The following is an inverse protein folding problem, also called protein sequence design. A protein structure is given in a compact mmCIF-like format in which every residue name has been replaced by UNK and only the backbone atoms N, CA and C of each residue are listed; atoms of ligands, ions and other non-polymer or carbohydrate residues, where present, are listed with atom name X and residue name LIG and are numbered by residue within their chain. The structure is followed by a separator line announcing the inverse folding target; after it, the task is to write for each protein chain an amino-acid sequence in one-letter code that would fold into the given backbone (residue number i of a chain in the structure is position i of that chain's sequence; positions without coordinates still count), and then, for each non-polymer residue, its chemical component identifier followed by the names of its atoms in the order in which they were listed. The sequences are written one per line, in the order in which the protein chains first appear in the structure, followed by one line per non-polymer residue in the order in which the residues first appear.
data_IF_792950967246
#
_entry.id   IF_792950967246
#
_cell.length_a   1.000
_cell.length_b   1.000
_cell.length_c   1.000
_cell.angle_alpha   90.00
_cell.angle_beta   90.00
_cell.angle_gamma   90.00
#
_symmetry.space_group_name_H-M   'P 1'
#
loop_
_entity.id
_entity.type
_entity.pdbx_description
1 polymer ?
#
# COMPACT_ATOMS: atom_id res chain seq x y z
N UNK A 1 -6.44 -5.67 -24.41
CA UNK A 1 -5.95 -6.30 -22.69
C UNK A 1 -4.58 -5.50 -23.34
N UNK A 2 -4.38 -3.82 -22.75
CA UNK A 2 -3.23 -3.42 -22.50
C UNK A 2 -1.94 -4.22 -22.21
N UNK A 3 -0.82 -4.21 -23.12
CA UNK A 3 -0.11 -4.96 -22.93
C UNK A 3 0.91 -3.90 -22.35
N UNK A 4 0.89 -3.95 -20.88
CA UNK A 4 2.40 -3.56 -20.35
C UNK A 4 2.29 -4.76 -19.15
N UNK A 5 3.79 -4.56 -18.31
CA UNK A 5 4.75 -5.56 -17.77
C UNK A 5 4.48 -5.14 -15.97
N UNK A 6 4.66 -6.02 -15.04
CA UNK A 6 4.80 -5.07 -14.05
C UNK A 6 6.33 -5.28 -13.61
N UNK A 7 6.32 -3.82 -13.13
CA UNK A 7 7.59 -2.92 -12.55
C UNK A 7 8.11 -2.32 -12.23
N UNK A 8 7.95 -2.40 -10.71
CA UNK A 8 7.72 -1.70 -9.41
C UNK A 8 9.06 -1.72 -8.85
N UNK A 9 10.10 -1.11 -8.73
CA UNK A 9 11.84 -1.26 -7.60
C UNK A 9 11.67 0.32 -7.40
N UNK A 10 10.67 1.52 -7.02
CA UNK A 10 10.54 2.49 -6.60
C UNK A 10 9.32 3.29 -6.12
N UNK A 11 9.27 3.89 -5.44
CA UNK A 11 8.00 4.95 -5.28
C UNK A 11 8.49 6.16 -5.46
N UNK A 12 9.53 6.68 -6.46
CA UNK A 12 9.47 7.83 -6.93
C UNK A 12 10.16 7.88 -8.50
N UNK A 13 9.76 6.79 -9.01
CA UNK A 13 10.11 6.38 -10.47
C UNK A 13 9.07 6.87 -11.35
N UNK A 14 8.90 7.18 -12.22
CA UNK A 14 7.97 7.77 -13.39
C UNK A 14 6.66 6.79 -13.50
N UNK A 15 5.21 6.79 -13.09
CA UNK A 15 4.56 6.50 -12.54
C UNK A 15 3.75 5.91 -14.20
N UNK A 16 3.24 4.90 -14.70
CA UNK A 16 2.88 4.65 -16.12
C UNK A 16 1.54 3.87 -15.86
N UNK A 17 1.31 2.95 -14.78
CA UNK A 17 0.32 2.67 -14.78
C UNK A 17 -0.61 2.61 -13.64
N UNK A 18 -1.60 2.80 -13.12
CA UNK A 18 -1.88 3.38 -11.55
C UNK A 18 -3.61 2.62 -11.86
N UNK A 19 -4.16 1.66 -10.35
CA UNK A 19 -5.32 1.48 -10.76
C UNK A 19 -5.93 2.00 -9.45
N UNK A 20 -7.16 2.27 -10.36
CA UNK A 20 -7.97 3.50 -9.15
C UNK A 20 -9.35 2.73 -8.84
N UNK A 21 -10.24 3.23 -8.27
CA UNK A 21 -11.57 2.82 -7.54
C UNK A 21 -12.48 4.30 -7.14
N UNK A 22 -13.14 4.30 -7.56
CA UNK A 22 -14.30 5.60 -7.42
C UNK A 22 -14.90 5.54 -6.56
N UNK A 23 -15.18 6.50 -5.65
CA UNK A 23 -15.73 6.37 -4.26
C UNK A 23 -16.79 5.64 -4.18
N UNK A 24 -16.96 5.56 -3.08
CA UNK A 24 -18.66 5.44 -2.07
C UNK A 24 -19.71 6.26 -2.64
N UNK A 25 -20.69 5.51 -2.90
CA UNK A 25 -22.38 6.74 -2.76
C UNK A 25 -22.49 7.00 -1.56
N UNK A 26 -22.40 6.05 -0.47
CA UNK A 26 -22.47 6.72 0.92
C UNK A 26 -21.87 7.89 1.43
N UNK A 27 -22.29 8.53 1.84
CA UNK A 27 -21.64 9.79 2.83
C UNK A 27 -21.40 9.09 3.86
N UNK A 28 -20.34 10.02 4.84
CA UNK A 28 -20.05 9.90 6.46
C UNK A 28 -20.40 10.78 6.70
N UNK A 29 -21.32 11.18 7.39
CA UNK A 29 -22.40 12.55 7.68
C UNK A 29 -22.07 13.32 8.95
N UNK A 30 -21.28 12.61 10.00
CA UNK A 30 -20.95 12.89 11.42
C UNK A 30 -19.77 12.31 11.52
N UNK A 31 -18.74 13.27 13.32
CA UNK A 31 -17.93 12.51 13.60
C UNK A 31 -17.87 11.66 14.55
N UNK A 32 -19.23 10.88 14.78
CA UNK A 32 -19.12 10.42 15.39
C UNK A 32 -19.03 8.92 14.29
N UNK A 33 -19.62 8.71 13.59
CA UNK A 33 -19.75 7.59 12.14
C UNK A 33 -18.40 7.84 11.72
N UNK A 34 -17.71 8.86 11.80
CA UNK A 34 -16.35 9.17 11.17
C UNK A 34 -15.04 8.15 12.20
N UNK A 35 -15.37 8.34 13.16
CA UNK A 35 -14.36 7.54 14.26
C UNK A 35 -14.92 6.15 14.22
N UNK A 36 -16.32 5.85 14.01
CA UNK A 36 -16.32 4.31 14.15
C UNK A 36 -16.02 3.73 12.89
N UNK A 37 -15.85 4.24 11.69
CA UNK A 37 -15.39 4.06 10.34
C UNK A 37 -14.02 3.98 10.51
N UNK A 38 -13.34 4.50 11.29
CA UNK A 38 -11.53 4.36 11.17
C UNK A 38 -11.30 6.02 10.43
N UNK A 39 -12.41 6.58 10.07
CA UNK A 39 -11.88 8.32 9.43
C UNK A 39 -11.76 9.51 9.86
N UNK A 40 -11.25 10.27 9.87
CA UNK A 40 -10.71 11.62 10.78
C UNK A 40 -11.36 12.72 10.51
N UNK A 41 -12.34 12.10 9.41
CA UNK A 41 -13.57 13.51 9.30
C UNK A 41 -14.95 12.51 8.33
N UNK A 42 -16.19 13.81 8.57
CA UNK A 42 -16.64 13.48 7.57
C UNK A 42 -16.43 13.42 6.04
N UNK A 43 -17.13 12.82 5.10
CA UNK A 43 -16.87 13.01 4.13
C UNK A 43 -18.41 12.93 3.14
N UNK A 44 -18.02 14.10 2.39
CA UNK A 44 -19.57 13.84 1.35
C UNK A 44 -18.92 13.70 -0.23
N UNK A 45 -19.76 12.62 -0.94
CA UNK A 45 -19.97 11.50 -2.01
C UNK A 45 -19.47 12.52 -3.00
N UNK A 46 -20.18 13.27 -3.28
CA UNK A 46 -20.51 14.54 -4.56
C UNK A 46 -18.44 14.87 -4.60
N UNK A 47 -18.23 15.51 -3.37
CA UNK A 47 -17.00 16.29 -3.61
C UNK A 47 -16.12 15.23 -3.43
N UNK A 48 -16.12 13.95 -3.01
CA UNK A 48 -15.13 12.97 -3.15
C UNK A 48 -15.34 12.47 -4.62
N UNK A 49 -16.11 12.47 -5.56
CA UNK A 49 -16.19 12.32 -6.91
C UNK A 49 -16.02 13.43 -7.49
N UNK A 50 -16.00 14.16 -7.23
CA UNK A 50 -14.77 15.67 -7.77
C UNK A 50 -13.67 15.49 -8.01
N UNK A 51 -13.12 14.90 -6.89
CA UNK A 51 -11.35 14.94 -6.35
C UNK A 51 -10.80 13.55 -6.85
N UNK A 52 -11.84 12.95 -7.15
CA UNK A 52 -11.39 11.56 -7.43
C UNK A 52 -11.35 12.10 -9.34
N UNK A 53 -12.51 12.34 -10.03
CA UNK A 53 -12.40 12.72 -11.60
C UNK A 53 -11.33 13.89 -11.42
N UNK A 54 -10.68 14.47 -10.51
CA UNK A 54 -9.94 15.66 -10.45
C UNK A 54 -8.65 14.42 -11.08
N UNK A 55 -8.34 13.98 -9.91
CA UNK A 55 -6.90 12.65 -9.74
C UNK A 55 -6.84 12.41 -10.96
N UNK A 56 -8.32 11.18 -11.09
CA UNK A 56 -7.90 10.83 -12.76
C UNK A 56 -7.65 11.18 -13.90
N UNK A 57 -8.16 12.31 -13.66
CA UNK A 57 -7.90 13.42 -15.46
C UNK A 57 -6.15 13.64 -15.36
N UNK A 58 -5.96 14.03 -13.99
CA UNK A 58 -4.14 14.60 -13.74
C UNK A 58 -3.67 13.62 -14.16
N UNK A 59 -3.31 12.02 -13.79
CA UNK A 59 -3.10 11.27 -14.32
C UNK A 59 -3.10 11.02 -15.55
N UNK A 60 -4.10 10.92 -16.42
CA UNK A 60 -4.27 10.35 -17.91
C UNK A 60 -4.17 11.93 -18.39
N UNK A 61 -3.52 12.83 -18.18
CA UNK A 61 -3.05 13.91 -19.20
C UNK A 61 -1.73 13.92 -18.89
N UNK A 62 -1.19 13.26 -17.67
CA UNK A 62 0.53 12.89 -17.61
C UNK A 62 0.72 11.69 -18.41
N UNK A 63 -0.07 11.13 -19.18
CA UNK A 63 0.44 9.95 -19.92
C UNK A 63 0.35 8.89 -19.14
N UNK A 64 -0.24 8.34 -17.90
CA UNK A 64 -0.37 7.64 -16.84
C UNK A 64 -1.88 6.80 -17.31
N UNK A 65 -1.15 5.53 -17.49
CA UNK A 65 -2.90 4.52 -17.73
C UNK A 65 -3.47 4.07 -16.53
N UNK A 66 -4.66 4.71 -16.49
CA UNK A 66 -5.43 4.16 -15.06
C UNK A 66 -6.16 3.36 -15.43
N UNK A 67 -6.12 2.38 -14.48
CA UNK A 67 -7.46 1.53 -14.38
C UNK A 67 -8.36 1.24 -13.44
N UNK A 68 -9.43 1.84 -13.68
CA UNK A 68 -10.57 2.10 -12.81
C UNK A 68 -11.56 0.68 -12.51
N UNK A 69 -10.82 0.34 -11.51
CA UNK A 69 -11.23 -1.12 -11.51
C UNK A 69 -13.06 -1.67 -10.87
N UNK A 70 -13.72 0.14 -10.47
CA UNK A 70 -15.30 0.40 -10.29
C UNK A 70 -15.80 -0.13 -11.40
N UNK A 71 -15.25 0.13 -12.55
CA UNK A 71 -16.09 0.23 -13.97
C UNK A 71 -15.67 -1.25 -14.64
N UNK A 72 -15.27 -2.64 -13.87
CA UNK A 72 -14.99 -3.89 -14.58
C UNK A 72 -15.58 -4.85 -14.20
N UNK A 73 -16.02 -4.32 -12.74
CA UNK A 73 -17.12 -5.31 -11.89
C UNK A 73 -17.91 -5.92 -12.29
N UNK A 74 -18.50 -7.47 -12.49
CA UNK A 74 -20.13 -7.20 -12.47
C UNK A 74 -21.16 -6.42 -12.14
N UNK A 75 -22.94 -6.77 -12.08
CA UNK A 75 -23.44 -5.83 -11.81
C UNK A 75 -23.53 -5.75 -10.16
N UNK A 76 -23.78 -7.43 -9.84
CA UNK A 76 -23.96 -7.34 -8.70
C UNK A 76 -22.94 -7.13 -7.45
N UNK A 77 -21.86 -7.47 -8.12
CA UNK A 77 -20.60 -6.61 -7.11
C UNK A 77 -20.28 -5.50 -7.32
N UNK A 78 -21.17 -4.48 -8.06
CA UNK A 78 -20.99 -3.12 -8.50
C UNK A 78 -21.87 -2.75 -6.79
N UNK A 79 -22.83 -3.24 -6.79
CA UNK A 79 -23.84 -3.16 -6.36
C UNK A 79 -23.44 -2.88 -4.78
N UNK A 80 -22.68 -4.22 -4.33
CA UNK A 80 -22.05 -4.09 -3.15
C UNK A 80 -20.73 -3.26 -3.09
N UNK A 81 -20.12 -2.82 -4.04
CA UNK A 81 -18.51 -2.12 -4.17
C UNK A 81 -19.22 -0.61 -3.82
N UNK A 82 -20.22 -0.28 -4.33
CA UNK A 82 -20.43 0.94 -4.65
C UNK A 82 -20.83 1.64 -3.05
N UNK A 83 -21.42 0.74 -2.25
CA UNK A 83 -21.45 1.11 -0.93
C UNK A 83 -20.35 1.24 0.46
N UNK A 84 -19.54 0.08 -0.11
CA UNK A 84 -17.91 0.21 0.31
C UNK A 84 -16.95 1.29 0.79
N UNK A 85 -17.40 1.75 1.98
CA UNK A 85 -16.63 3.35 2.22
C UNK A 85 -14.91 3.57 1.74
N UNK A 86 -14.34 2.43 2.21
CA UNK A 86 -13.02 2.38 1.66
C UNK A 86 -12.38 2.15 0.36
N UNK A 87 -13.24 1.66 -0.52
CA UNK A 87 -13.11 1.13 -1.68
C UNK A 87 -11.98 2.17 -2.59
N UNK A 88 -12.09 3.11 -2.54
CA UNK A 88 -11.12 3.82 -3.05
C UNK A 88 -9.51 4.01 -2.77
N UNK A 89 -9.61 2.87 -1.47
CA UNK A 89 -8.15 3.11 -0.88
C UNK A 89 -7.46 2.14 -1.67
N UNK A 90 -7.46 1.84 -2.66
CA UNK A 90 -6.84 0.64 -3.45
C UNK A 90 -5.29 0.04 -3.09
N UNK A 91 -4.45 1.02 -2.85
CA UNK A 91 -3.19 1.57 -1.88
C UNK A 91 -2.85 -0.27 -0.65
N UNK A 92 -3.89 -0.25 -0.32
CA UNK A 92 -4.11 -1.71 0.55
C UNK A 92 -4.36 -3.07 0.24
N UNK A 93 -5.26 -3.21 -1.03
CA UNK A 93 -5.73 -4.22 -1.59
C UNK A 93 -4.79 -5.12 -2.27
N UNK A 94 -3.63 -4.14 -2.55
CA UNK A 94 -2.92 -5.01 -3.70
C UNK A 94 -1.85 -3.99 -3.97
N UNK A 95 -0.24 -4.71 -4.07
CA UNK A 95 1.36 -3.64 -4.66
C UNK A 95 1.68 -4.73 -5.43
N UNK A 96 2.61 -3.91 -5.99
CA UNK A 96 3.46 -4.60 -6.87
C UNK A 96 4.97 -4.28 -6.28
N UNK A 97 5.58 -5.21 -6.22
CA UNK A 97 7.34 -5.50 -5.81
C UNK A 97 7.50 -5.88 -6.83
N UNK A 98 9.19 -5.33 -7.29
CA UNK A 98 9.66 -6.08 -8.90
C UNK A 98 9.38 -6.06 -9.68
N UNK A 99 8.58 -7.35 -10.37
CA UNK A 99 7.73 -7.98 -11.08
C UNK A 99 6.76 -8.58 -10.82
N UNK A 100 6.33 -8.82 -9.26
CA UNK A 100 5.32 -9.15 -8.34
C UNK A 100 3.69 -8.67 -8.69
N UNK A 101 3.09 -9.21 -8.35
CA UNK A 101 1.62 -8.34 -7.46
C UNK A 101 1.78 -9.53 -6.37
N UNK A 102 1.63 -8.70 -4.91
CA UNK A 102 1.53 -9.41 -4.30
C UNK A 102 0.09 -8.73 -3.54
N UNK A 103 -0.78 -9.84 -3.64
CA UNK A 103 -1.97 -9.70 -3.42
C UNK A 103 -2.34 -9.10 -1.73
N UNK A 104 -3.15 -8.41 -1.19
CA UNK A 104 -2.65 -7.81 0.66
C UNK A 104 -4.29 -8.97 1.01
N UNK A 105 -4.29 -8.98 2.64
CA UNK A 105 -4.97 -9.63 3.24
C UNK A 105 -5.66 -8.68 3.93
N UNK A 106 -6.98 -8.38 4.20
CA UNK A 106 -7.54 -7.07 4.94
C UNK A 106 -7.12 -7.88 6.39
N UNK A 107 -6.66 -6.59 7.16
CA UNK A 107 -6.34 -5.94 8.56
C UNK A 107 -7.54 -5.77 9.56
N UNK A 108 -8.95 -5.42 8.70
CA UNK A 108 -9.98 -5.40 9.09
C UNK A 108 -11.06 -5.99 8.48
N UNK A 109 -12.20 -6.11 9.43
CA UNK A 109 -13.27 -7.01 8.88
C UNK A 109 -14.15 -5.89 7.90
N UNK A 110 -13.89 -4.72 8.26
CA UNK A 110 -14.81 -3.67 7.72
C UNK A 110 -14.55 -3.78 6.12
N UNK A 111 -12.94 -4.11 5.74
CA UNK A 111 -12.08 -4.20 4.11
C UNK A 111 -12.43 -5.10 3.69
N UNK A 112 -12.79 -6.35 4.07
CA UNK A 112 -12.68 -7.69 4.03
C UNK A 112 -13.40 -7.57 2.46
N UNK A 113 -14.73 -7.05 1.67
CA UNK A 113 -15.19 -7.65 1.04
C UNK A 113 -14.69 -6.54 -0.37
N UNK A 114 -13.89 -5.90 0.08
CA UNK A 114 -13.38 -5.45 -0.96
C UNK A 114 -11.74 -6.16 -2.06
N UNK A 115 -11.63 -7.01 -0.96
CA UNK A 115 -10.37 -7.75 -1.22
C UNK A 115 -10.83 -8.84 -2.81
N UNK A 116 -11.76 -9.65 -2.23
CA UNK A 116 -12.26 -10.48 -3.45
C UNK A 116 -12.65 -9.84 -4.37
N UNK A 117 -12.96 -8.42 -4.59
CA UNK A 117 -13.26 -7.49 -5.52
C UNK A 117 -12.20 -7.52 -6.77
N UNK A 118 -11.38 -6.57 -5.83
CA UNK A 118 -10.21 -5.77 -6.89
C UNK A 118 -9.47 -7.35 -7.34
N UNK A 119 -8.98 -8.34 -6.05
CA UNK A 119 -8.84 -9.24 -6.45
C UNK A 119 -8.86 -10.10 -7.86
N UNK A 120 -10.31 -10.44 -7.88
CA UNK A 120 -10.89 -11.45 -8.95
C UNK A 120 -10.64 -10.40 -10.38
N UNK A 121 -10.50 -9.09 -10.22
CA UNK A 121 -9.93 -8.72 -11.52
C UNK A 121 -8.65 -8.59 -11.78
N UNK A 122 -7.68 -8.04 -10.66
CA UNK A 122 -6.60 -7.92 -11.39
C UNK A 122 -6.15 -9.63 -11.67
N UNK A 123 -6.68 -10.51 -11.15
CA UNK A 123 -6.53 -12.27 -11.86
C UNK A 123 -6.56 -12.29 -12.95
N UNK A 124 -8.00 -11.81 -13.49
CA UNK A 124 -8.03 -11.78 -14.92
C UNK A 124 -7.69 -11.01 -15.97
N UNK A 125 -6.46 -9.49 -15.28
CA UNK A 125 -6.22 -8.73 -16.56
C UNK A 125 -4.55 -9.30 -16.04
N UNK A 126 -4.24 -9.72 -15.22
CA UNK A 126 -2.65 -10.01 -14.84
C UNK A 126 -2.75 -11.38 -14.95
N UNK A 127 -1.36 -12.25 -15.46
CA UNK A 127 -0.62 -13.64 -16.12
C UNK A 127 -0.59 -14.22 -14.30
N UNK A 128 -0.80 -15.49 -14.35
CA UNK A 128 -1.01 -16.46 -12.85
C UNK A 128 0.53 -15.99 -12.85
N UNK A 129 1.47 -16.08 -13.36
CA UNK A 129 2.75 -16.15 -12.31
C UNK A 129 3.66 -15.10 -12.08
N UNK A 130 2.75 -13.66 -12.33
CA UNK A 130 2.69 -12.87 -11.34
C UNK A 130 2.81 -12.83 -9.99
N UNK A 131 2.27 -13.51 -9.62
CA UNK A 131 1.52 -14.03 -8.05
C UNK A 131 2.33 -14.88 -7.59
N UNK A 132 3.11 -15.76 -7.77
CA UNK A 132 4.19 -16.80 -7.56
C UNK A 132 4.37 -16.53 -6.44
N UNK A 133 4.56 -17.27 -5.25
CA UNK A 133 5.53 -17.17 -4.01
C UNK A 133 5.23 -15.94 -3.36
N UNK A 134 4.17 -14.85 -3.69
CA UNK A 134 4.22 -13.43 -2.82
C UNK A 134 2.40 -13.41 -2.84
N UNK A 135 2.17 -14.03 -1.56
CA UNK A 135 0.72 -14.22 -0.71
C UNK A 135 1.01 -14.19 0.39
N UNK A 136 0.43 -13.44 1.51
CA UNK A 136 0.57 -13.31 2.78
C UNK A 136 -0.69 -14.49 3.59
N UNK A 137 -0.16 -14.96 4.34
CA UNK A 137 -1.02 -16.19 5.00
C UNK A 137 -2.37 -15.87 6.20
N UNK A 138 -1.73 -14.38 6.93
CA UNK A 138 -2.47 -13.46 7.70
C UNK A 138 -2.19 -12.07 7.14
N UNK A 139 -2.79 -10.87 7.76
CA UNK A 139 -3.31 -9.78 7.46
C UNK A 139 -1.58 -9.27 7.38
N UNK A 140 -1.92 -8.44 5.90
CA UNK A 140 -1.20 -7.56 5.55
C UNK A 140 -1.52 -6.55 4.46
N UNK A 141 -1.44 -5.20 4.55
CA UNK A 141 -2.16 -4.22 3.72
C UNK A 141 -1.32 -3.63 3.39
N UNK A 142 -0.78 -3.46 1.87
CA UNK A 142 0.16 -2.91 0.75
C UNK A 142 0.61 -1.56 1.64
N UNK A 143 -0.16 -0.67 2.36
CA UNK A 143 0.27 0.47 2.83
C UNK A 143 1.27 0.39 3.99
N UNK A 144 1.83 -0.76 4.32
CA UNK A 144 2.64 -1.19 5.38
C UNK A 144 3.88 -1.55 4.70
N UNK A 145 4.15 -1.71 3.50
CA UNK A 145 5.04 -1.71 2.55
C UNK A 145 5.77 -0.54 1.91
N UNK A 146 7.20 -0.26 2.10
CA UNK A 146 7.42 1.03 0.98
C UNK A 146 8.86 0.01 0.48
N UNK A 147 8.87 0.61 -0.57
CA UNK A 147 10.33 -0.14 -1.46
C UNK A 147 11.18 1.26 -1.62
N UNK A 148 12.29 0.96 -0.60
CA UNK A 148 13.07 2.24 -0.17
C UNK A 148 14.09 2.45 -1.78
N UNK A 149 14.72 1.33 -2.01
CA UNK A 149 15.10 1.05 -3.85
C UNK A 149 15.14 -0.12 -4.17
N UNK A 150 16.09 -0.51 -4.87
CA UNK A 150 16.31 -1.95 -5.47
C UNK A 150 16.64 -2.91 -4.76
N UNK A 151 16.96 -2.28 -3.45
CA UNK A 151 18.23 -3.22 -2.47
C UNK A 151 17.11 -3.49 -1.40
N UNK A 152 16.13 -2.72 -1.01
CA UNK A 152 15.80 -2.99 0.07
C UNK A 152 14.24 -2.37 0.78
N UNK A 153 13.35 -3.28 1.38
CA UNK A 153 12.13 -2.62 1.61
C UNK A 153 12.12 -2.50 3.43
N UNK A 154 11.17 -1.53 3.46
CA UNK A 154 10.46 -1.46 4.27
C UNK A 154 9.32 -1.56 4.77
N UNK A 155 9.16 -2.56 6.03
CA UNK A 155 7.44 -3.16 6.20
C UNK A 155 7.53 -3.08 7.72
N UNK A 156 6.05 -2.63 7.77
CA UNK A 156 5.64 -2.21 9.58
C UNK A 156 4.66 -3.50 9.90
N UNK A 157 5.93 -3.88 11.04
CA UNK A 157 4.28 -4.51 12.41
C UNK A 157 3.55 -3.81 12.82
N UNK A 158 2.34 -3.64 12.66
CA UNK A 158 1.37 -2.68 12.89
C UNK A 158 0.01 -3.35 12.85
N UNK A 159 -1.12 -2.50 13.25
CA UNK A 159 -2.60 -2.82 12.91
C UNK A 159 -3.04 -3.48 11.98
N UNK A 160 -2.57 -3.92 10.72
CA UNK A 160 -3.06 -4.16 9.29
C UNK A 160 -1.88 -5.51 8.72
N UNK A 161 -0.79 -5.36 9.77
CA UNK A 161 0.65 -6.20 8.88
C UNK A 161 0.75 -7.23 10.55
N UNK A 162 0.23 -8.57 10.40
CA UNK A 162 1.03 -9.02 11.19
C UNK A 162 2.27 -10.16 10.72
N UNK A 163 3.30 -10.33 11.77
CA UNK A 163 4.75 -11.31 11.80
C UNK A 163 4.47 -11.86 11.14
N UNK A 164 3.48 -13.04 10.73
CA UNK A 164 3.03 -14.13 10.27
C UNK A 164 2.85 -14.23 9.15
N UNK A 165 2.40 -12.76 8.67
CA UNK A 165 2.41 -12.13 7.28
C UNK A 165 3.58 -11.84 6.38
N UNK A 166 4.17 -11.59 7.49
CA UNK A 166 5.97 -10.72 6.85
C UNK A 166 6.87 -12.37 6.55
N UNK A 167 6.93 -12.63 7.41
CA UNK A 167 7.39 -14.07 7.63
C UNK A 167 7.05 -15.33 6.51
N UNK A 168 5.85 -15.08 5.90
CA UNK A 168 5.40 -16.24 4.57
C UNK A 168 5.82 -15.28 3.59
N UNK A 169 5.97 -14.08 3.30
CA UNK A 169 5.90 -13.40 2.16
C UNK A 169 8.06 -12.92 1.94
N UNK A 170 8.61 -13.18 3.18
CA UNK A 170 10.20 -12.58 3.13
C UNK A 170 11.04 -13.52 1.72
N UNK A 171 10.78 -14.97 1.59
CA UNK A 171 10.82 -15.80 0.53
C UNK A 171 10.97 -15.06 -0.88
N UNK A 172 9.67 -14.43 -0.82
CA UNK A 172 8.98 -14.47 -2.09
C UNK A 172 9.99 -13.04 -2.39
N UNK A 173 9.91 -11.68 -1.27
CA UNK A 173 10.61 -10.52 -1.43
C UNK A 173 11.88 -10.85 -1.79
N UNK A 174 12.95 -11.57 -1.16
CA UNK A 174 14.08 -12.21 -1.71
C UNK A 174 14.60 -12.87 -3.25
N UNK A 175 13.22 -13.49 -3.28
CA UNK A 175 13.27 -14.07 -4.58
C UNK A 175 13.22 -13.36 -6.13
N UNK A 176 12.26 -11.81 -5.58
CA UNK A 176 12.92 -11.00 -6.57
C UNK A 176 13.69 -9.97 -6.63
N UNK A 177 15.14 -9.94 -5.74
CA UNK A 177 15.83 -9.79 -5.75
C UNK A 177 16.33 -8.61 -4.60
N UNK A 178 15.25 -8.24 -3.87
CA UNK A 178 16.10 -7.90 -2.84
C UNK A 178 17.38 -8.18 -1.92
N UNK A 179 17.78 -7.36 -1.47
CA UNK A 179 18.68 -8.19 -0.50
C UNK A 179 18.18 -8.07 1.33
N UNK A 180 17.72 -6.78 1.74
CA UNK A 180 17.29 -6.44 2.95
C UNK A 180 15.46 -6.04 2.88
N UNK A 181 15.07 -7.02 4.00
CA UNK A 181 13.83 -6.48 4.56
C UNK A 181 14.16 -5.54 5.83
N UNK A 182 13.52 -4.33 6.26
CA UNK A 182 13.69 -3.92 7.56
C UNK A 182 12.05 -4.06 7.49
N UNK A 183 12.04 -4.75 9.11
CA UNK A 183 10.60 -4.29 9.91
C UNK A 183 10.89 -3.49 11.19
N UNK A 184 9.95 -2.44 11.13
CA UNK A 184 9.61 -1.65 11.99
C UNK A 184 8.28 -2.03 12.54
N UNK A 185 8.21 -2.01 13.71
CA UNK A 185 6.94 -1.97 14.76
C UNK A 185 6.59 -0.36 15.71
N UNK A 186 5.45 -0.22 14.60
CA UNK A 186 4.69 1.07 15.00
C UNK A 186 3.70 1.14 16.27
N UNK A 187 3.79 2.02 16.92
CA UNK A 187 2.45 2.00 17.90
C UNK A 187 1.23 1.40 16.86
N UNK A 188 -0.01 1.11 17.74
CA UNK A 188 -1.03 0.42 17.18
C UNK A 188 -2.30 1.49 17.13
N UNK A 189 -2.25 2.34 16.59
CA UNK A 189 -3.56 3.38 16.77
C UNK A 189 -3.86 3.77 15.35
N UNK A 190 -5.22 4.68 15.84
CA UNK A 190 -5.60 5.16 14.48
C UNK A 190 -4.77 5.91 13.39
N UNK A 191 -3.63 6.83 14.19
CA UNK A 191 -2.44 7.59 13.64
C UNK A 191 -1.61 6.89 12.59
N UNK A 192 -1.74 5.69 13.06
CA UNK A 192 -0.58 4.83 12.51
C UNK A 192 -1.04 3.39 12.28
N UNK A 193 -1.85 3.70 11.68
CA UNK A 193 -2.72 2.17 10.94
C UNK A 193 -1.75 1.49 9.88
N UNK A 194 -1.10 2.52 9.20
CA UNK A 194 0.13 1.54 7.78
C UNK A 194 1.07 2.78 7.82
N UNK A 195 2.46 2.70 7.46
CA UNK A 195 3.18 2.71 7.11
C UNK A 195 3.44 4.28 6.67
N UNK A 196 3.16 4.11 5.54
CA UNK A 196 2.77 4.99 4.26
C UNK A 196 2.36 6.60 5.09
N UNK A 197 1.42 6.37 5.97
CA UNK A 197 1.03 7.58 7.14
C UNK A 197 1.74 8.35 7.69
N UNK A 198 3.04 7.66 7.70
CA UNK A 198 4.12 7.77 8.48
C UNK A 198 5.75 8.42 8.05
N UNK A 199 5.89 7.52 6.82
CA UNK A 199 7.27 7.65 6.42
C UNK A 199 6.66 7.50 4.92
N UNK A 200 7.49 7.99 3.92
CA UNK A 200 7.37 8.15 2.72
C UNK A 200 8.53 8.24 1.64
N UNK A 201 8.87 7.85 0.78
CA UNK A 201 10.35 7.89 0.24
C UNK A 201 9.85 9.32 -1.54
N UNK A 202 10.24 10.12 -1.31
CA UNK A 202 9.80 11.05 -2.03
C UNK A 202 10.82 11.25 -3.04
N UNK A 203 12.01 11.27 -3.07
CA UNK A 203 12.92 10.75 -4.11
C UNK A 203 14.07 10.04 -3.54
N UNK A 204 15.03 9.33 -4.64
CA UNK A 204 15.58 8.32 -5.03
C UNK A 204 16.81 8.84 -3.66
N UNK A 205 17.22 9.33 -3.59
CA UNK A 205 17.76 10.14 -1.82
C UNK A 205 16.93 10.96 -0.59
N UNK A 206 15.41 10.27 -0.97
CA UNK A 206 15.00 11.60 0.50
C UNK A 206 13.94 10.82 0.57
N UNK A 207 13.83 10.39 1.99
CA UNK A 207 12.78 10.17 2.62
C UNK A 207 11.90 11.01 3.59
N UNK A 208 10.54 11.42 3.46
CA UNK A 208 9.96 12.27 4.72
C UNK A 208 9.16 11.51 5.41
N UNK A 209 9.67 11.65 6.58
CA UNK A 209 8.73 11.13 7.76
C UNK A 209 8.74 11.34 9.07
N UNK A 210 7.58 11.16 9.77
CA UNK A 210 7.11 11.93 11.09
C UNK A 210 8.12 11.63 12.14
N UNK A 211 9.00 12.62 12.86
CA UNK A 211 9.79 12.94 13.58
C UNK A 211 10.02 11.76 14.30
N UNK A 212 8.79 11.19 15.29
CA UNK A 212 9.01 10.33 16.43
C UNK A 212 9.31 8.72 15.71
N UNK A 213 9.80 8.46 14.49
CA UNK A 213 9.90 7.25 13.43
C UNK A 213 11.03 7.03 14.52
N UNK A 214 11.71 7.98 13.85
CA UNK A 214 13.51 8.03 14.25
C UNK A 214 13.95 7.52 15.72
N UNK A 215 13.16 7.53 16.30
CA UNK A 215 12.92 6.63 17.53
C UNK A 215 13.03 5.10 18.34
N UNK A 216 12.33 4.52 16.82
CA UNK A 216 12.55 2.86 16.63
C UNK A 216 12.93 2.16 16.11
N UNK A 217 13.53 1.37 16.90
CA UNK A 217 14.41 0.55 16.23
C UNK A 217 13.92 -0.46 15.31
N UNK A 218 14.62 -1.01 14.17
CA UNK A 218 14.38 -1.76 13.36
C UNK A 218 15.16 -3.07 13.15
N UNK A 219 14.23 -4.14 12.87
CA UNK A 219 15.08 -5.99 12.42
C UNK A 219 15.17 -5.65 11.36
N UNK A 220 16.33 -6.10 10.93
CA UNK A 220 17.07 -5.94 9.35
C UNK A 220 17.34 -7.54 9.14
N UNK A 221 16.28 -7.90 7.97
CA UNK A 221 16.39 -9.43 7.56
C UNK A 221 17.35 -9.40 6.28
N UNK A 222 18.21 -10.08 6.50
CA UNK A 222 18.91 -11.04 5.03
C UNK A 222 18.35 -12.30 4.89
N UNK A 223 18.59 -12.52 3.97
CA UNK A 223 18.48 -14.18 3.39
C UNK A 223 19.58 -15.32 4.56
N UNK A 224 20.32 -14.49 4.81
CA UNK A 224 21.51 -15.73 5.59
C UNK A 224 21.00 -15.14 7.63
N UNK A 225 20.90 -13.75 7.95
CA UNK A 225 20.59 -13.32 9.13
C UNK A 225 19.88 -12.18 9.17
N UNK A 226 19.61 -12.14 10.55
CA UNK A 226 19.06 -10.79 11.38
C UNK A 226 19.70 -9.97 12.28
N UNK A 227 19.46 -9.05 12.60
CA UNK A 227 20.26 -7.72 12.95
C UNK A 227 19.02 -6.84 13.68
N UNK A 228 19.18 -6.26 14.77
CA UNK A 228 18.85 -4.73 14.51
C UNK A 228 19.63 -3.14 14.25
N UNK A 229 19.11 -2.34 13.71
CA UNK A 229 19.32 -0.87 13.70
C UNK A 229 18.52 0.23 13.80
N UNK A 230 18.68 1.28 13.71
CA UNK A 230 18.18 2.51 13.38
C UNK A 230 17.54 2.96 13.11
N UNK A 231 15.90 3.06 12.68
CA UNK A 231 15.55 3.79 10.96
C UNK A 231 16.36 4.58 10.20
N UNK A 232 16.82 5.84 11.10
CA UNK A 232 17.90 6.63 10.39
C UNK A 232 19.49 6.27 9.61
N UNK A 233 20.07 5.50 11.01
CA UNK A 233 21.45 4.69 10.58
C UNK A 233 21.10 3.61 8.87
N UNK A 234 19.99 3.10 9.17
CA UNK A 234 20.12 2.02 8.23
C UNK A 234 19.43 2.85 6.44
N UNK A 235 18.39 3.89 6.86
CA UNK A 235 18.62 4.20 5.85
C UNK A 235 19.59 5.07 5.30
N UNK A 236 20.09 6.08 5.83
CA UNK A 236 21.54 6.30 5.30
C UNK A 236 22.23 5.59 4.20
N UNK A 237 23.03 4.09 5.16
CA UNK A 237 23.51 3.17 4.85
C UNK A 237 22.55 2.71 2.98
N UNK A 238 21.51 2.97 2.59
CA UNK A 238 20.90 2.81 1.86
C UNK A 238 21.13 3.92 0.87
N UNK A 239 21.48 5.29 1.26
CA UNK A 239 21.87 6.93 0.48
C UNK A 239 20.46 6.90 0.55
N UNK A 240 19.92 7.22 1.35
CA UNK A 240 18.60 7.96 1.56
C UNK A 240 18.53 8.74 3.06
N UNK A 241 18.31 10.10 2.87
CA UNK A 241 18.57 11.57 3.58
C UNK A 241 17.18 11.35 4.02
N UNK A 242 17.27 11.27 5.24
CA UNK A 242 15.45 11.72 5.82
C UNK A 242 15.41 13.39 6.43
N UNK A 243 13.91 13.75 5.81
CA UNK A 243 13.34 14.93 5.96
C UNK A 243 12.12 14.76 7.64
N UNK A 244 13.19 14.98 8.30
CA UNK A 244 11.87 14.98 9.42
C UNK A 244 10.82 15.71 10.07
N UNK A 245 9.49 15.53 9.91
CA UNK A 245 8.33 16.75 9.90
C UNK A 245 8.42 17.10 11.47
N UNK A 246 8.47 17.73 11.41
CA UNK A 246 7.95 18.27 13.55
C UNK A 246 6.61 18.17 13.44
N UNK A 247 5.86 17.85 14.79
CA UNK A 247 5.04 16.77 15.17
C UNK A 247 4.02 18.15 15.05
#
# INVERSE_FOLDING_TARGET
MDSFQLNCWSEHGELKVVMLCAPSLVDVTDLTVAEQVGWSDTVNHQKAMDNFMALKTTFEKAGVHVLDYARELAHDQQLLSEQLLNRYFVRDLACVIGNRLLLGNAGSSLRKPEYPLAHSLLEKWLPQQWKANLQPLHSFECGDLLILNKDAVLINLGMRTSIEAIESLKEGIFQEGFSEIAIIDLPKSNDTLHLDMNCNVVNANLVVAKSFVRHFPIQVLTAQSSRFDMVESFLKRHGLDVYWLNS
#
